data_IF_428612774965
#
_entry.id   IF_428612774965
#
_cell.length_a   1.000
_cell.length_b   1.000
_cell.length_c   1.000
_cell.angle_alpha   90.00
_cell.angle_beta   90.00
_cell.angle_gamma   90.00
#
_symmetry.space_group_name_H-M   'P 1'
#
loop_
_entity.id
_entity.type
_entity.pdbx_description
1 polymer ?
#
# COMPACT_ATOMS: atom_id res chain seq x y z
N UNK A 1 32.58 -8.70 -4.68
CA UNK A 1 32.44 -7.03 -3.97
C UNK A 1 31.21 -6.93 -3.51
N UNK A 2 30.60 -6.87 -2.52
CA UNK A 2 29.25 -5.93 -2.35
C UNK A 2 29.00 -4.74 -2.77
N UNK A 3 28.57 -4.26 -3.93
CA UNK A 3 28.40 -2.77 -4.27
C UNK A 3 27.00 -1.87 -2.89
N UNK A 4 27.82 -1.13 -2.13
CA UNK A 4 27.12 -0.28 -1.67
C UNK A 4 26.52 0.61 -1.89
N UNK A 5 24.95 0.94 -1.74
CA UNK A 5 24.49 1.81 -2.69
C UNK A 5 24.90 3.27 -1.67
N UNK A 6 24.95 4.27 -2.74
CA UNK A 6 24.67 5.58 -1.88
C UNK A 6 23.27 6.12 -1.44
N UNK A 7 23.34 7.15 0.01
CA UNK A 7 22.09 7.13 0.22
C UNK A 7 20.83 7.88 -0.49
N UNK A 8 20.96 8.24 -1.69
CA UNK A 8 20.00 8.94 -2.77
C UNK A 8 19.78 7.64 -3.44
N UNK A 9 20.52 6.41 -3.88
CA UNK A 9 20.09 5.04 -4.37
C UNK A 9 19.37 4.45 -3.56
N UNK A 10 19.39 4.48 -2.48
CA UNK A 10 18.56 4.09 -1.26
C UNK A 10 17.06 4.69 -1.17
N UNK A 11 17.57 5.49 -1.23
CA UNK A 11 15.71 6.79 -1.06
C UNK A 11 15.51 6.51 -2.56
N UNK A 12 15.74 6.20 -3.64
CA UNK A 12 15.04 6.20 -4.80
C UNK A 12 14.58 4.57 -4.80
N UNK A 13 15.19 3.85 -4.51
CA UNK A 13 15.02 2.08 -4.31
C UNK A 13 13.46 2.61 -3.40
N UNK A 14 13.78 2.96 -2.42
CA UNK A 14 12.62 2.91 -1.13
C UNK A 14 11.77 3.37 -1.48
N UNK A 15 11.20 4.23 -2.60
CA UNK A 15 10.23 4.73 -2.97
C UNK A 15 9.34 4.32 -4.03
N UNK A 16 10.38 2.91 -4.74
CA UNK A 16 10.18 2.14 -6.00
C UNK A 16 9.51 1.02 -5.23
N UNK A 17 9.63 0.20 -4.06
CA UNK A 17 9.38 -0.16 -3.32
C UNK A 17 8.52 -0.49 -2.70
N UNK A 18 8.17 1.30 -1.79
CA UNK A 18 6.73 1.86 -0.90
C UNK A 18 5.12 1.33 -2.41
N UNK A 19 6.07 2.18 -3.48
CA UNK A 19 4.93 2.29 -4.39
C UNK A 19 4.30 1.07 -5.14
N UNK A 20 5.23 -0.16 -5.08
CA UNK A 20 4.74 -1.35 -4.92
C UNK A 20 3.93 -2.20 -4.12
N UNK A 21 4.26 -1.90 -2.84
CA UNK A 21 3.50 -2.10 -1.73
C UNK A 21 1.86 -1.23 -1.46
N UNK A 22 1.85 -0.25 -2.00
CA UNK A 22 1.23 0.97 -1.86
C UNK A 22 -0.10 -0.28 -3.16
N UNK A 23 0.63 -0.41 -4.40
CA UNK A 23 -0.39 -1.04 -5.23
C UNK A 23 -0.75 -2.28 -4.66
N UNK A 24 -0.87 -3.46 -3.62
CA UNK A 24 -0.71 -4.32 -2.91
C UNK A 24 -2.19 -3.73 -2.02
N UNK A 25 -2.09 -2.75 -1.41
CA UNK A 25 -3.34 -2.13 -0.73
C UNK A 25 -4.72 -1.59 -1.80
N UNK A 26 -3.91 -1.28 -2.80
CA UNK A 26 -5.11 -0.88 -3.88
C UNK A 26 -5.85 -2.43 -4.35
N UNK A 27 -5.07 -3.14 -4.69
CA UNK A 27 -5.40 -4.58 -5.58
C UNK A 27 -6.53 -5.35 -4.02
N UNK A 28 -6.14 -5.11 -3.15
CA UNK A 28 -6.84 -5.55 -1.97
C UNK A 28 -8.20 -4.85 -1.73
N UNK A 29 -8.29 -3.47 -2.08
CA UNK A 29 -9.39 -2.67 -2.14
C UNK A 29 -10.17 -3.44 -3.16
N UNK A 30 -9.61 -3.48 -4.57
CA UNK A 30 -9.75 -3.61 -5.74
C UNK A 30 -10.83 -4.82 -5.53
N UNK A 31 -10.26 -6.00 -5.14
CA UNK A 31 -10.98 -7.77 -4.74
C UNK A 31 -11.84 -7.20 -4.03
N UNK A 32 -11.67 -6.85 -3.00
CA UNK A 32 -12.75 -6.61 -1.99
C UNK A 32 -14.56 -5.60 -2.48
N UNK A 33 -14.10 -4.65 -3.16
CA UNK A 33 -15.20 -4.25 -3.85
C UNK A 33 -15.67 -5.14 -4.77
N UNK A 34 -14.65 -5.58 -5.25
CA UNK A 34 -15.58 -6.56 -6.84
C UNK A 34 -16.51 -7.69 -5.91
N UNK A 35 -15.95 -8.18 -5.02
CA UNK A 35 -16.78 -9.35 -4.06
C UNK A 35 -17.98 -8.85 -3.76
N UNK A 36 -17.72 -7.46 -2.91
CA UNK A 36 -19.09 -6.80 -2.42
C UNK A 36 -20.16 -6.58 -4.08
N UNK A 37 -19.90 -6.27 -5.53
CA UNK A 37 -20.65 -6.00 -6.20
C UNK A 37 -21.35 -7.27 -6.67
N UNK A 38 -20.76 -8.27 -6.61
CA UNK A 38 -20.77 -9.40 -7.44
C UNK A 38 -21.48 -10.51 -6.30
N UNK A 39 -21.89 -9.71 -5.21
CA UNK A 39 -22.63 -10.91 -3.97
C UNK A 39 -21.81 -12.02 -3.34
N UNK A 40 -20.11 -11.98 -3.90
CA UNK A 40 -19.71 -13.68 -3.45
C UNK A 40 -19.72 -14.03 -1.90
N UNK A 41 -19.83 -12.47 -1.61
CA UNK A 41 -19.39 -12.58 -0.12
C UNK A 41 -20.64 -11.82 0.93
N UNK A 42 -20.73 -12.51 2.16
CA UNK A 42 -21.74 -11.43 2.67
C UNK A 42 -20.86 -9.97 3.07
N UNK A 43 -22.59 -9.12 2.94
CA UNK A 43 -22.33 -7.74 2.87
C UNK A 43 -21.29 -7.28 4.07
N UNK A 44 -21.42 -7.71 5.21
CA UNK A 44 -21.07 -7.11 6.33
C UNK A 44 -19.40 -7.95 6.35
N UNK A 45 -18.91 -8.80 5.59
CA UNK A 45 -17.37 -9.56 5.64
C UNK A 45 -16.71 -8.59 4.54
N UNK A 46 -17.47 -8.24 3.09
CA UNK A 46 -17.12 -7.74 2.40
C UNK A 46 -16.80 -6.48 2.99
N UNK A 47 -17.59 -5.69 3.57
CA UNK A 47 -17.21 -4.50 4.30
C UNK A 47 -15.87 -4.41 5.33
N UNK A 48 -16.09 -5.28 5.61
CA UNK A 48 -15.23 -5.51 7.06
C UNK A 48 -13.67 -5.32 5.88
N UNK A 49 -13.51 -6.43 4.81
CA UNK A 49 -12.17 -6.68 4.05
C UNK A 49 -11.80 -5.18 3.21
N UNK A 50 -13.09 -4.44 2.69
CA UNK A 50 -12.92 -3.03 2.08
C UNK A 50 -12.30 -1.99 3.50
N UNK A 51 -13.32 -2.03 4.58
CA UNK A 51 -12.17 -0.98 5.62
C UNK A 51 -10.48 -1.75 6.17
N UNK A 52 -10.76 -2.79 6.42
CA UNK A 52 -9.23 -3.13 6.01
C UNK A 52 -8.31 -2.89 4.86
N UNK A 53 -8.55 -2.98 3.83
CA UNK A 53 -7.79 -2.62 2.64
C UNK A 53 -7.66 -1.03 2.99
N UNK A 54 -8.96 -0.31 2.98
CA UNK A 54 -8.58 0.69 3.41
C UNK A 54 -7.81 1.45 4.63
N UNK A 55 -7.31 0.99 5.81
CA UNK A 55 -6.91 0.85 6.46
C UNK A 55 -5.02 0.40 6.36
N UNK A 56 -4.87 -0.54 5.62
CA UNK A 56 -3.44 -0.63 5.27
C UNK A 56 -2.76 0.03 4.18
N UNK A 57 -3.99 0.86 3.11
CA UNK A 57 -3.64 1.96 2.60
C UNK A 57 -3.08 3.22 2.88
N UNK A 58 -4.14 3.48 3.71
CA UNK A 58 -4.06 4.90 4.62
C UNK A 58 -2.65 4.26 5.09
N UNK A 59 -2.12 3.35 6.11
CA UNK A 59 -0.77 3.31 7.07
C UNK A 59 0.09 3.30 5.99
N UNK A 60 0.53 2.81 4.98
CA UNK A 60 1.19 3.11 4.26
C UNK A 60 1.43 3.92 3.14
N UNK A 61 0.20 5.14 3.37
CA UNK A 61 0.42 6.60 2.37
C UNK A 61 1.22 7.40 3.70
N UNK A 62 0.65 6.91 5.14
CA UNK A 62 1.04 7.88 6.19
C UNK A 62 2.88 7.66 6.21
N UNK A 63 3.67 6.39 5.75
CA UNK A 63 4.76 6.23 5.98
C UNK A 63 5.11 6.23 5.20
N UNK A 64 4.48 7.10 3.69
CA UNK A 64 5.58 7.71 2.67
C UNK A 64 5.71 8.94 2.56
N UNK A 65 4.29 9.59 3.25
CA UNK A 65 4.23 11.18 3.51
C UNK A 65 5.71 11.63 4.63
N UNK A 66 5.87 10.30 5.83
CA UNK A 66 6.79 10.75 6.60
C UNK A 66 8.02 10.69 6.05
N UNK A 67 7.99 9.39 5.51
CA UNK A 67 9.64 9.21 4.70
C UNK A 67 9.98 10.56 3.92
N UNK A 68 9.15 11.07 3.38
CA UNK A 68 9.18 11.84 1.97
C UNK A 68 9.06 13.40 3.11
N UNK A 69 9.02 13.85 4.08
CA UNK A 69 8.83 14.85 5.25
C UNK A 69 10.55 15.03 5.50
N UNK A 70 11.11 14.15 5.97
CA UNK A 70 12.81 13.81 6.37
C UNK A 70 13.60 14.20 5.78
N UNK A 71 13.40 14.07 4.44
CA UNK A 71 14.22 14.52 3.07
C UNK A 71 14.27 15.86 2.67
N UNK A 72 13.42 16.82 3.22
CA UNK A 72 13.33 18.13 2.49
C UNK A 72 14.11 18.94 3.62
#
# INVERSE_FOLDING_TARGET
MKKRLTQSEEFEIMKLVLDKFLWLGFALLGVALYALLTGAIDLLKGFLLFIAGAIILVLMMILLVKEYEIIK
#
